data_IF_719591999425
#
_entry.id   IF_719591999425
#
_cell.length_a   1.000
_cell.length_b   1.000
_cell.length_c   1.000
_cell.angle_alpha   90.00
_cell.angle_beta   90.00
_cell.angle_gamma   90.00
#
_symmetry.space_group_name_H-M   'P 1'
#
loop_
_entity.id
_entity.type
_entity.pdbx_description
1 polymer ?
#
# COMPACT_ATOMS: atom_id res chain seq x y z
N UNK A 1 9.95 29.33 -33.69
CA UNK A 1 8.41 28.35 -33.93
C UNK A 1 9.19 27.18 -32.54
N UNK A 2 7.91 26.66 -32.16
CA UNK A 2 6.55 27.09 -31.61
C UNK A 2 6.53 26.04 -30.43
N UNK A 3 6.09 26.88 -29.84
CA UNK A 3 5.66 28.16 -28.97
C UNK A 3 6.16 28.79 -27.56
N UNK A 4 6.16 29.77 -26.49
CA UNK A 4 6.04 30.16 -25.61
C UNK A 4 4.63 29.75 -25.08
N UNK A 5 4.20 29.02 -23.87
CA UNK A 5 3.25 30.32 -23.07
C UNK A 5 3.66 29.31 -21.08
N UNK A 6 3.27 30.88 -20.28
CA UNK A 6 3.63 30.51 -18.64
C UNK A 6 2.25 30.55 -18.17
N UNK A 7 2.38 30.43 -17.52
CA UNK A 7 1.16 30.94 -16.28
C UNK A 7 1.94 29.89 -14.80
N UNK A 8 2.00 31.04 -13.89
CA UNK A 8 2.34 30.87 -12.57
C UNK A 8 0.55 31.23 -11.64
N UNK A 9 1.19 30.74 -10.78
CA UNK A 9 0.38 31.07 -9.29
C UNK A 9 -0.25 29.68 -8.94
N UNK A 10 0.40 29.31 -7.78
CA UNK A 10 0.53 29.55 -6.15
C UNK A 10 -0.99 30.70 -6.04
N UNK A 11 -1.16 29.48 -4.60
CA UNK A 11 -2.07 29.78 -3.90
C UNK A 11 -1.73 29.30 -2.34
N UNK A 12 -1.45 30.26 -1.53
CA UNK A 12 -0.78 30.32 -0.34
C UNK A 12 -2.02 30.84 0.58
N UNK A 13 -2.78 30.20 1.62
CA UNK A 13 -4.21 31.04 2.34
C UNK A 13 -3.84 30.51 3.69
N UNK A 14 -2.86 31.21 4.38
CA UNK A 14 -3.00 31.00 6.00
C UNK A 14 -3.73 31.39 6.24
N UNK A 15 -4.87 30.53 7.33
CA UNK A 15 -6.07 31.20 8.21
C UNK A 15 -5.02 30.72 9.37
N UNK A 16 -4.71 31.48 10.49
CA UNK A 16 -4.30 31.64 11.99
C UNK A 16 -5.49 32.66 12.43
N UNK A 17 -6.23 32.09 12.89
CA UNK A 17 -6.93 33.01 14.25
C UNK A 17 -7.14 32.12 15.43
N UNK A 18 -7.06 32.69 16.85
CA UNK A 18 -6.53 32.10 17.73
C UNK A 18 -7.29 32.91 18.88
N UNK A 19 -8.11 32.33 19.84
CA UNK A 19 -8.42 32.56 20.67
C UNK A 19 -9.51 31.89 21.98
N UNK A 20 -9.71 32.53 22.71
CA UNK A 20 -8.84 31.35 24.10
C UNK A 20 -10.33 30.37 24.55
N UNK A 21 -10.36 29.14 24.55
CA UNK A 21 -10.17 28.90 26.00
C UNK A 21 -11.49 28.31 26.92
N UNK A 22 -12.04 27.25 26.94
CA UNK A 22 -12.07 26.77 28.14
C UNK A 22 -11.63 25.00 28.44
N UNK A 23 -11.32 25.14 29.72
CA UNK A 23 -11.29 23.45 30.68
C UNK A 23 -12.44 22.56 30.56
N UNK A 24 -11.97 21.67 29.86
CA UNK A 24 -13.15 20.33 29.84
C UNK A 24 -12.58 19.06 29.53
N UNK A 25 -12.12 17.81 30.51
CA UNK A 25 -12.06 16.83 30.59
C UNK A 25 -13.32 15.76 30.18
N UNK A 26 -13.10 15.20 29.47
CA UNK A 26 -13.71 13.83 30.22
C UNK A 26 -13.17 12.23 29.23
N UNK A 27 -13.14 11.59 30.44
CA UNK A 27 -12.84 10.25 30.14
C UNK A 27 -11.68 9.41 29.41
N UNK A 28 -10.93 8.56 30.57
CA UNK A 28 -9.74 7.06 30.26
C UNK A 28 -10.86 6.00 28.81
N UNK A 29 -11.05 6.60 27.66
CA UNK A 29 -11.38 5.21 26.95
C UNK A 29 -9.92 4.79 26.32
N UNK A 30 -10.32 3.19 26.49
CA UNK A 30 -8.54 2.30 25.98
C UNK A 30 -8.82 2.82 24.77
N UNK A 31 -6.83 2.31 24.35
CA UNK A 31 -6.78 2.66 23.60
C UNK A 31 -7.22 1.52 22.42
N UNK A 32 -8.17 1.86 21.42
CA UNK A 32 -8.54 0.97 20.44
C UNK A 32 -7.30 1.49 19.59
N UNK A 33 -6.95 0.26 18.43
CA UNK A 33 -5.77 0.60 17.51
C UNK A 33 -6.34 1.22 16.41
N UNK A 34 -6.22 2.52 15.43
CA UNK A 34 -6.94 3.17 14.59
C UNK A 34 -6.92 2.27 13.23
N UNK A 35 -7.93 1.80 13.10
CA UNK A 35 -8.31 0.78 12.10
C UNK A 35 -8.39 2.22 10.70
N UNK A 36 -8.30 3.87 10.64
CA UNK A 36 -8.61 4.47 10.09
C UNK A 36 -7.80 5.20 9.00
N UNK A 37 -6.51 3.70 8.81
CA UNK A 37 -4.89 4.06 8.01
C UNK A 37 -5.18 2.77 6.79
N UNK A 38 -5.66 1.88 7.22
CA UNK A 38 -5.22 0.62 6.45
C UNK A 38 -6.85 0.41 6.12
N UNK A 39 -8.40 1.26 5.81
CA UNK A 39 -9.49 1.36 5.31
C UNK A 39 -8.94 2.71 3.92
N UNK A 40 -7.88 3.41 4.60
CA UNK A 40 -7.69 4.75 3.33
C UNK A 40 -8.22 4.29 2.47
N UNK A 41 -7.19 2.87 1.23
CA UNK A 41 -6.86 3.01 -0.02
C UNK A 41 -6.92 1.78 -0.66
N UNK A 42 -7.76 0.46 0.27
CA UNK A 42 -8.62 -0.34 -0.51
C UNK A 42 -9.77 -0.18 -1.59
N UNK A 43 -10.41 0.69 -1.52
CA UNK A 43 -11.15 1.46 -2.37
C UNK A 43 -10.45 2.29 -3.65
N UNK A 44 -9.26 2.64 -3.33
CA UNK A 44 -8.44 3.42 -4.56
C UNK A 44 -8.60 1.68 -5.51
N UNK A 45 -7.71 0.64 -4.93
CA UNK A 45 -7.44 -0.43 -5.66
C UNK A 45 -8.76 -1.14 -6.20
N UNK A 46 -9.91 -0.98 -6.07
CA UNK A 46 -11.04 -1.28 -6.48
C UNK A 46 -11.24 -0.50 -7.44
N UNK A 47 -11.33 1.38 -7.36
CA UNK A 47 -11.58 2.16 -8.61
C UNK A 47 -10.65 1.38 -9.55
N UNK A 48 -9.21 1.25 -9.34
CA UNK A 48 -8.05 0.62 -10.59
C UNK A 48 -8.58 -0.37 -10.77
N UNK A 49 -8.92 -1.27 -9.89
CA UNK A 49 -9.53 -2.58 -10.66
C UNK A 49 -10.70 -2.35 -11.63
N UNK A 50 -11.74 -1.60 -11.65
CA UNK A 50 -12.88 -1.14 -12.62
C UNK A 50 -12.30 -0.32 -13.59
N UNK A 51 -11.81 0.56 -13.19
CA UNK A 51 -10.96 1.23 -14.33
C UNK A 51 -9.97 0.96 -15.21
N UNK A 52 -9.37 -0.27 -14.77
CA UNK A 52 -8.31 -0.96 -15.43
C UNK A 52 -6.80 -0.10 -15.63
N UNK A 53 -6.49 0.41 -14.34
CA UNK A 53 -5.63 1.02 -14.28
C UNK A 53 -4.62 0.17 -13.33
N UNK A 54 -3.25 0.60 -14.31
CA UNK A 54 -1.87 0.29 -13.48
C UNK A 54 -0.67 1.63 -13.05
N UNK A 55 0.69 0.84 -13.02
CA UNK A 55 1.31 2.22 -12.52
C UNK A 55 0.48 2.99 -11.20
N UNK A 56 0.26 2.38 -10.42
CA UNK A 56 -0.13 3.16 -9.25
C UNK A 56 0.69 2.48 -7.93
N UNK A 57 1.17 3.39 -7.06
CA UNK A 57 1.74 3.15 -5.97
C UNK A 57 0.12 3.23 -5.18
N UNK A 58 0.22 2.58 -4.13
CA UNK A 58 -1.13 1.56 -3.32
C UNK A 58 -0.68 1.26 -1.89
N UNK A 59 -1.47 1.46 -1.19
CA UNK A 59 -1.30 1.14 0.55
C UNK A 59 -2.30 0.07 0.79
N UNK A 60 -2.33 -1.06 1.38
CA UNK A 60 -3.35 -1.60 1.63
C UNK A 60 -3.21 -3.28 2.85
N UNK A 61 -4.59 -3.92 2.75
CA UNK A 61 -3.92 -4.69 4.53
C UNK A 61 -5.22 -5.73 3.74
N UNK A 62 -4.59 -7.09 3.30
CA UNK A 62 -5.43 -8.14 3.41
C UNK A 62 -5.46 -9.57 4.30
N UNK A 63 -6.10 -10.05 3.91
CA UNK A 63 -6.22 -11.44 4.31
C UNK A 63 -5.06 -13.00 3.34
N UNK A 64 -4.12 -13.70 3.73
CA UNK A 64 -3.53 -14.45 2.72
C UNK A 64 -4.54 -15.56 2.90
N UNK A 65 -4.80 -15.66 1.45
CA UNK A 65 -6.08 -16.54 1.32
C UNK A 65 -5.36 -18.09 0.24
N UNK A 66 -4.24 -17.92 -0.70
CA UNK A 66 -3.33 -18.60 -1.06
C UNK A 66 -1.92 -18.47 -1.09
N UNK A 67 -0.86 -19.41 0.02
CA UNK A 67 0.57 -19.48 -0.76
C UNK A 67 0.85 -20.14 -2.01
N UNK A 68 1.69 -19.12 -2.22
CA UNK A 68 2.06 -20.11 -4.05
C UNK A 68 3.37 -20.61 -4.02
N UNK A 69 4.15 -21.42 -4.93
CA UNK A 69 5.51 -21.93 -4.56
C UNK A 69 6.41 -20.05 -5.08
N UNK A 70 7.44 -20.07 -4.43
CA UNK A 70 8.01 -18.62 -4.80
C UNK A 70 8.40 -18.70 -6.57
N UNK A 71 8.37 -17.78 -7.40
CA UNK A 71 8.95 -17.85 -9.07
C UNK A 71 10.47 -17.78 -8.68
N UNK A 72 11.63 -18.40 -9.19
CA UNK A 72 12.52 -18.74 -9.25
C UNK A 72 13.07 -18.39 -10.51
N UNK A 73 12.04 -18.12 -11.48
CA UNK A 73 12.74 -17.56 -12.62
C UNK A 73 13.23 -15.84 -13.49
N UNK A 74 14.35 -15.81 -13.39
CA UNK A 74 14.99 -14.17 -13.10
C UNK A 74 14.68 -14.07 -11.82
N UNK A 75 14.39 -12.89 -11.45
CA UNK A 75 14.57 -12.23 -9.99
C UNK A 75 13.72 -13.38 -9.28
N UNK A 76 14.37 -13.05 -7.92
CA UNK A 76 12.90 -14.55 -7.48
C UNK A 76 11.99 -13.78 -6.56
N UNK A 77 11.04 -14.24 -6.59
CA UNK A 77 9.81 -13.86 -5.54
C UNK A 77 9.08 -14.53 -5.24
N UNK A 78 8.87 -14.24 -3.86
CA UNK A 78 7.71 -14.84 -2.82
C UNK A 78 6.28 -14.47 -3.28
N UNK A 79 5.36 -15.72 -3.44
CA UNK A 79 4.01 -14.94 -4.17
C UNK A 79 3.13 -15.56 -3.44
N UNK A 80 1.84 -14.94 -3.19
CA UNK A 80 0.89 -15.06 -2.17
C UNK A 80 -0.20 -14.06 -2.71
N UNK A 81 -1.44 -14.98 -2.89
CA UNK A 81 -2.72 -14.26 -3.05
C UNK A 81 -3.40 -13.76 -1.49
N UNK A 82 -3.56 -12.48 -1.65
CA UNK A 82 -4.48 -11.92 -0.54
C UNK A 82 -5.72 -11.59 -1.00
N UNK A 83 -6.36 -11.51 -0.22
CA UNK A 83 -7.96 -11.06 -0.09
C UNK A 83 -8.25 -9.59 0.84
N UNK A 84 -8.32 -8.74 0.22
CA UNK A 84 -9.24 -7.77 0.74
C UNK A 84 -10.43 -7.43 1.51
N UNK A 85 -10.80 -6.49 2.10
CA UNK A 85 -11.87 -6.54 3.00
C UNK A 85 -13.36 -6.11 1.99
N UNK A 86 -12.89 -5.86 0.82
CA UNK A 86 -13.61 -5.61 -0.60
C UNK A 86 -14.05 -6.77 -1.17
N UNK A 87 -13.55 -8.27 -0.85
CA UNK A 87 -13.64 -9.25 -0.82
C UNK A 87 -12.48 -9.01 -2.65
N UNK A 88 -12.11 -8.47 -3.39
CA UNK A 88 -11.28 -8.23 -4.27
C UNK A 88 -9.64 -9.12 -4.26
N UNK A 89 -9.53 -9.68 -4.81
CA UNK A 89 -8.19 -10.90 -4.86
C UNK A 89 -6.68 -10.01 -5.08
N UNK A 90 -5.81 -10.13 -5.04
CA UNK A 90 -4.46 -9.36 -5.36
C UNK A 90 -3.07 -10.27 -5.53
N UNK A 91 -2.66 -10.74 -6.35
CA UNK A 91 -1.32 -11.59 -6.08
C UNK A 91 -0.40 -10.32 -5.93
N UNK A 92 0.46 -10.85 -4.65
CA UNK A 92 1.32 -10.22 -3.89
C UNK A 92 2.76 -11.18 -4.66
N UNK A 93 3.78 -10.31 -5.55
CA UNK A 93 4.65 -10.58 -5.93
C UNK A 93 6.25 -9.47 -5.41
N UNK A 94 6.20 -10.18 -4.00
CA UNK A 94 7.98 -9.68 -2.94
C UNK A 94 8.80 -10.35 -3.34
N UNK A 95 9.86 -9.47 -4.13
CA UNK A 95 11.38 -9.51 -4.51
C UNK A 95 12.44 -9.94 -3.65
N UNK A 96 12.14 -11.53 -3.29
CA UNK A 96 13.47 -11.77 -2.37
C UNK A 96 14.49 -11.80 -2.92
N UNK A 97 15.20 -11.37 -4.08
CA UNK A 97 16.77 -11.07 -3.50
C UNK A 97 17.18 -9.47 -3.33
N UNK A 98 15.53 -8.44 -3.47
CA UNK A 98 16.23 -7.45 -2.66
C UNK A 98 15.55 -7.19 -1.20
N UNK A 99 14.58 -7.92 -0.78
CA UNK A 99 14.14 -7.82 0.55
C UNK A 99 14.09 -9.33 1.11
N UNK A 100 13.87 -9.70 2.42
CA UNK A 100 13.80 -11.13 3.05
C UNK A 100 12.51 -11.85 3.19
N UNK A 101 12.21 -12.75 2.78
CA UNK A 101 10.63 -13.69 2.37
C UNK A 101 10.24 -13.79 3.67
N UNK A 102 9.31 -13.36 3.64
CA UNK A 102 8.37 -13.78 4.77
C UNK A 102 8.24 -15.30 5.62
N UNK A 103 8.95 -15.89 5.90
CA UNK A 103 9.38 -17.40 5.98
C UNK A 103 7.90 -17.90 7.14
N UNK A 104 7.52 -17.51 8.00
CA UNK A 104 6.23 -17.64 8.83
C UNK A 104 4.80 -17.35 8.25
N UNK A 105 5.11 -16.87 6.97
CA UNK A 105 3.62 -16.45 6.83
C UNK A 105 2.97 -17.69 6.08
N UNK A 106 1.56 -17.79 6.53
CA UNK A 106 0.01 -19.04 6.59
C UNK A 106 -0.89 -18.38 6.17
N UNK A 107 -1.59 -19.09 5.87
CA UNK A 107 -3.13 -18.96 4.91
C UNK A 107 -3.37 -18.37 6.85
N UNK A 108 -4.88 -17.60 6.42
CA UNK A 108 -5.43 -16.65 7.05
C UNK A 108 -4.45 -15.54 8.29
N UNK A 109 -3.15 -15.46 7.84
CA UNK A 109 -2.29 -14.83 8.22
C UNK A 109 -3.18 -13.13 7.85
N UNK A 110 -2.80 -12.06 8.31
CA UNK A 110 -3.01 -10.43 8.00
C UNK A 110 -1.69 -10.11 7.70
N UNK A 111 -1.26 -9.36 6.18
CA UNK A 111 -0.20 -8.32 5.53
C UNK A 111 -0.79 -7.55 5.08
N UNK A 112 -0.25 -6.20 6.11
CA UNK A 112 -0.26 -5.02 5.53
C UNK A 112 0.97 -4.77 4.20
N UNK A 113 0.63 -4.32 3.18
CA UNK A 113 1.61 -3.98 2.19
C UNK A 113 1.37 -2.50 1.35
N UNK A 114 2.62 -2.12 0.93
CA UNK A 114 3.01 -0.82 0.19
C UNK A 114 3.96 -0.80 -1.14
N UNK A 115 3.36 -0.93 -2.64
CA UNK A 115 3.64 -1.18 -3.27
C UNK A 115 2.76 -0.66 -4.88
N UNK A 116 3.56 -0.88 -5.82
CA UNK A 116 2.64 -0.73 -7.28
C UNK A 116 1.42 -1.98 -7.18
N UNK A 117 0.51 -1.50 -7.75
CA UNK A 117 -0.50 -1.97 -8.90
C UNK A 117 -0.35 -2.10 -10.28
N UNK A 118 -0.50 -3.08 -10.45
CA UNK A 118 -1.02 -3.56 -11.75
C UNK A 118 -2.08 -4.06 -12.25
N UNK A 119 -2.53 -3.86 -13.22
CA UNK A 119 -4.09 -4.30 -13.45
C UNK A 119 -4.01 -5.63 -14.17
N UNK A 120 -4.41 -6.84 -13.50
CA UNK A 120 -4.87 -7.79 -14.65
C UNK A 120 -6.74 -8.81 -14.48
N UNK A 121 -7.22 -9.43 -15.01
CA UNK A 121 -8.67 -9.85 -14.91
C UNK A 121 -8.37 -10.72 -13.62
N UNK A 122 -7.66 -10.77 -12.76
CA UNK A 122 -8.01 -11.47 -11.77
C UNK A 122 -7.66 -10.39 -10.18
N UNK A 123 -8.00 -9.75 -10.39
CA UNK A 123 -7.97 -8.90 -9.73
C UNK A 123 -6.83 -7.84 -9.30
N UNK A 124 -5.66 -8.47 -9.84
CA UNK A 124 -4.11 -7.42 -10.15
C UNK A 124 -3.10 -8.09 -9.49
N UNK A 125 -1.82 -7.28 -9.57
CA UNK A 125 -0.94 -7.76 -8.79
C UNK A 125 -0.15 -6.77 -8.19
N UNK A 126 0.69 -6.86 -7.15
CA UNK A 126 1.14 -5.82 -6.52
C UNK A 126 2.45 -5.83 -6.17
N UNK A 127 3.48 -5.19 -6.73
CA UNK A 127 4.63 -5.48 -6.77
C UNK A 127 5.77 -4.11 -6.31
N UNK A 128 6.90 -4.33 -6.53
CA UNK A 128 7.96 -3.22 -5.46
C UNK A 128 7.92 -2.87 -4.22
N UNK A 129 7.68 -3.78 -3.38
CA UNK A 129 7.49 -4.27 -2.33
C UNK A 129 8.30 -4.42 -1.27
N UNK A 130 9.40 -3.28 -1.79
CA UNK A 130 10.84 -3.64 -1.38
C UNK A 130 11.55 -2.03 -1.45
N UNK A 131 12.65 -1.85 -1.21
CA UNK A 131 13.48 -0.58 -1.48
C UNK A 131 14.20 -0.78 -2.73
N UNK A 132 13.69 0.13 -3.90
CA UNK A 132 15.07 0.22 -4.99
C UNK A 132 15.97 0.19 -4.76
N UNK A 133 17.51 -0.06 -4.53
CA UNK A 133 18.84 -0.02 -4.56
C UNK A 133 19.16 0.94 -5.30
N UNK A 134 18.63 1.86 -6.38
CA UNK A 134 19.33 3.12 -6.71
C UNK A 134 18.38 4.13 -7.13
N UNK A 135 16.99 4.04 -5.93
CA UNK A 135 16.25 5.08 -5.48
C UNK A 135 15.90 5.71 -6.81
N UNK A 136 15.37 4.84 -8.12
CA UNK A 136 14.13 5.17 -9.35
C UNK A 136 13.23 5.34 -9.26
N UNK A 137 12.97 4.21 -8.33
CA UNK A 137 11.31 3.81 -8.25
C UNK A 137 10.88 4.45 -6.65
N UNK A 138 9.86 4.44 -6.73
CA UNK A 138 8.89 4.64 -5.03
C UNK A 138 9.24 3.29 -4.31
N UNK A 139 9.63 3.43 -2.95
CA UNK A 139 10.25 1.99 -2.52
C UNK A 139 8.49 1.41 -1.46
N UNK A 140 8.53 0.01 -1.60
CA UNK A 140 7.06 -0.40 -1.07
C UNK A 140 7.97 -1.40 -0.16
N UNK A 141 6.79 -1.87 0.92
CA UNK A 141 7.21 -2.75 2.02
C UNK A 141 5.61 -3.78 1.73
N UNK A 142 6.34 -4.92 2.96
CA UNK A 142 5.35 -5.68 3.08
C UNK A 142 5.01 -5.98 4.85
N UNK A 143 4.37 -5.70 5.78
CA UNK A 143 4.44 -5.72 7.58
C UNK A 143 3.36 -7.33 7.84
N UNK A 144 4.28 -8.01 8.64
CA UNK A 144 3.55 -9.10 8.54
C UNK A 144 3.62 -9.20 10.15
N UNK A 145 2.96 -9.80 11.16
CA UNK A 145 3.01 -9.87 12.61
C UNK A 145 4.18 -8.50 13.47
N UNK A 146 3.92 -7.17 12.59
CA UNK A 146 4.42 -6.25 13.53
C UNK A 146 5.88 -6.01 13.04
N UNK A 147 6.30 -7.36 12.06
CA UNK A 147 7.73 -6.82 11.07
C UNK A 147 7.69 -6.35 9.77
N UNK A 148 8.13 -5.65 9.25
CA UNK A 148 8.18 -4.74 8.10
C UNK A 148 9.00 -5.96 7.25
N UNK A 149 9.52 -6.17 5.66
CA UNK A 149 9.82 -6.72 5.38
C UNK A 149 10.35 -6.00 4.04
N UNK A 150 11.48 -5.09 3.31
CA UNK A 150 11.66 -4.14 2.19
C UNK A 150 13.30 -4.18 1.59
#
# INVERSE_FOLDING_TARGET
>A
MKKLLIILSLVTGIYLWMDAGQSRQPVLVGDMPSTASAVADDGAIERAFENHQSQLQVEGMGLVVRLLADDTKGARHQRFILRLPSGLTLLIAHNIDLAARINALANGDRVQFYGEYEWNRQGGIVHWTHRDPDGRHVAGWLKHNGRTYQ
#
